data_IF_156467372660
#
_entry.id   IF_156467372660
#
_cell.length_a   1.000
_cell.length_b   1.000
_cell.length_c   1.000
_cell.angle_alpha   90.00
_cell.angle_beta   90.00
_cell.angle_gamma   90.00
#
_symmetry.space_group_name_H-M   'P 1'
#
loop_
_entity.id
_entity.type
_entity.pdbx_description
1 polymer ?
#
# COMPACT_ATOMS: atom_id res chain seq x y z
N UNK A 1 14.77 -8.14 -5.59
CA UNK A 1 15.03 -7.25 -4.50
C UNK A 1 13.59 -6.32 -4.38
N UNK A 2 12.99 -6.09 -3.09
CA UNK A 2 11.64 -5.52 -3.30
C UNK A 2 11.74 -4.92 -2.35
N UNK A 3 12.70 -4.49 -1.78
CA UNK A 3 12.64 -3.77 -0.32
C UNK A 3 13.24 -1.95 -0.60
N UNK A 4 12.87 -1.06 0.04
CA UNK A 4 12.67 0.34 0.10
C UNK A 4 13.18 1.37 1.38
N UNK A 5 13.77 0.75 1.96
CA UNK A 5 14.04 1.21 3.08
C UNK A 5 14.30 2.56 3.28
N UNK A 6 13.81 3.19 4.75
CA UNK A 6 14.11 5.30 4.65
C UNK A 6 15.74 5.09 4.39
N UNK A 7 15.65 6.45 3.03
CA UNK A 7 16.89 7.08 2.61
C UNK A 7 17.72 6.25 1.59
N UNK A 8 16.80 5.13 1.30
CA UNK A 8 17.21 4.54 0.00
C UNK A 8 16.84 4.58 -1.23
N UNK A 9 17.31 4.72 -2.28
CA UNK A 9 17.07 5.44 -4.20
C UNK A 9 16.31 4.79 -4.15
N UNK A 10 15.57 3.44 -3.93
CA UNK A 10 14.07 3.23 -4.02
C UNK A 10 12.97 4.11 -3.49
N UNK A 11 13.20 4.35 -2.45
CA UNK A 11 11.92 4.95 -1.26
C UNK A 11 12.40 6.89 -1.67
N UNK A 12 14.12 7.42 -1.69
CA UNK A 12 13.62 8.81 -2.34
C UNK A 12 12.61 8.79 -4.09
N UNK A 13 12.29 7.70 -4.67
CA UNK A 13 12.15 7.42 -6.17
C UNK A 13 10.67 7.92 -5.67
N UNK A 14 10.02 7.39 -4.70
CA UNK A 14 8.75 7.41 -4.44
C UNK A 14 8.53 8.70 -3.84
N UNK A 15 9.19 9.36 -2.92
CA UNK A 15 8.82 10.85 -3.08
C UNK A 15 9.06 11.71 -3.91
N UNK A 16 9.98 11.78 -4.73
CA UNK A 16 10.50 12.57 -6.06
C UNK A 16 9.06 12.41 -6.97
N UNK A 17 8.94 10.96 -7.15
CA UNK A 17 7.41 10.72 -7.83
C UNK A 17 6.66 11.66 -7.66
N UNK A 18 6.46 12.03 -6.52
CA UNK A 18 5.13 12.84 -5.73
C UNK A 18 5.77 13.99 -5.72
N UNK A 19 7.23 14.66 -5.30
CA UNK A 19 7.20 16.19 -5.57
C UNK A 19 7.02 16.64 -7.25
N UNK A 20 7.63 15.41 -8.21
CA UNK A 20 7.23 16.03 -9.07
C UNK A 20 5.92 15.82 -9.63
N UNK A 21 4.74 15.28 -9.53
CA UNK A 21 3.39 15.32 -9.74
C UNK A 21 2.66 16.11 -9.00
N UNK A 22 3.15 16.18 -7.67
CA UNK A 22 2.54 17.72 -7.32
C UNK A 22 3.28 19.21 -7.67
N UNK A 23 3.93 19.25 -8.15
CA UNK A 23 4.82 20.36 -8.91
C UNK A 23 5.46 21.08 -7.23
N UNK A 24 5.57 20.06 -6.41
CA UNK A 24 6.33 20.97 -5.04
C UNK A 24 6.46 20.01 -4.29
N UNK A 25 7.66 20.74 -3.40
CA UNK A 25 8.65 19.55 -2.43
C UNK A 25 10.21 19.65 -3.48
N UNK A 26 10.91 19.08 -1.82
CA UNK A 26 11.73 17.83 -3.22
C UNK A 26 12.26 16.86 -2.19
N UNK A 27 12.58 15.48 -2.43
CA UNK A 27 13.15 14.17 -1.09
C UNK A 27 13.46 14.84 -0.22
N UNK A 28 14.62 16.11 -0.31
CA UNK A 28 15.18 16.36 0.64
C UNK A 28 14.74 17.05 2.24
N UNK A 29 13.41 18.32 1.09
CA UNK A 29 12.68 18.59 2.04
C UNK A 29 11.46 17.64 2.96
N UNK A 30 11.32 16.20 1.84
CA UNK A 30 10.42 15.29 2.89
C UNK A 30 11.22 14.79 4.46
N UNK A 31 12.85 14.51 4.25
CA UNK A 31 12.96 14.27 4.88
C UNK A 31 13.40 15.04 6.28
N UNK A 32 13.85 16.43 5.31
CA UNK A 32 13.52 17.69 6.83
C UNK A 32 12.38 17.43 7.79
N UNK A 33 11.38 17.14 6.99
CA UNK A 33 9.82 17.18 7.62
C UNK A 33 9.83 16.09 8.10
N UNK A 34 10.40 14.74 7.90
CA UNK A 34 10.39 14.06 8.58
C UNK A 34 11.17 14.05 10.11
N UNK A 35 12.35 14.22 10.12
CA UNK A 35 13.17 14.81 10.77
C UNK A 35 12.68 15.41 11.85
N UNK A 36 11.88 16.89 11.73
CA UNK A 36 11.18 17.48 12.55
C UNK A 36 10.29 17.20 12.85
N UNK A 37 9.38 16.00 12.48
CA UNK A 37 8.02 15.54 12.75
C UNK A 37 8.42 14.45 14.32
N UNK A 38 9.82 13.76 14.09
CA UNK A 38 10.68 13.24 14.86
C UNK A 38 10.50 13.73 16.17
N UNK A 39 11.55 14.84 15.73
CA UNK A 39 11.81 15.61 17.52
C UNK A 39 10.54 15.99 18.08
N UNK A 40 9.45 16.67 17.42
CA UNK A 40 8.13 17.01 17.82
C UNK A 40 7.93 15.46 18.60
N UNK A 41 8.14 14.46 18.12
CA UNK A 41 7.32 13.57 18.75
C UNK A 41 8.08 11.58 18.86
N UNK A 42 9.59 12.31 19.45
CA UNK A 42 10.55 11.37 19.89
C UNK A 42 10.37 10.58 20.66
N UNK A 43 9.28 10.81 21.97
CA UNK A 43 8.89 10.14 23.05
C UNK A 43 7.93 8.68 22.48
N UNK A 44 7.01 9.18 21.51
CA UNK A 44 6.42 8.21 20.83
C UNK A 44 6.95 6.98 20.17
N UNK A 45 8.47 6.85 19.40
CA UNK A 45 9.26 6.14 18.41
C UNK A 45 10.82 6.01 19.27
N UNK A 46 11.24 6.96 19.31
CA UNK A 46 12.51 6.76 20.24
C UNK A 46 12.80 6.84 21.71
N UNK A 47 11.79 7.28 22.35
CA UNK A 47 11.46 7.32 23.79
C UNK A 47 12.43 8.76 23.78
N UNK A 48 12.78 9.00 25.56
CA UNK A 48 12.98 10.65 26.01
C UNK A 48 14.32 11.05 25.87
N UNK A 49 15.10 9.81 25.08
CA UNK A 49 16.28 10.52 25.18
C UNK A 49 17.07 10.42 23.90
N UNK A 50 16.31 10.47 22.79
CA UNK A 50 16.53 10.19 21.53
C UNK A 50 17.16 11.56 20.94
N UNK A 51 18.12 11.77 20.19
CA UNK A 51 18.59 12.94 19.71
C UNK A 51 17.67 13.11 18.02
N UNK A 52 17.85 11.96 17.69
CA UNK A 52 17.38 11.94 16.08
C UNK A 52 16.73 10.42 15.53
N UNK A 53 16.20 10.76 14.32
CA UNK A 53 15.30 9.57 13.63
C UNK A 53 16.71 8.63 13.26
N UNK A 54 17.64 8.65 13.10
CA UNK A 54 18.45 7.68 12.53
C UNK A 54 19.00 7.13 13.26
N UNK A 55 19.34 8.03 15.27
CA UNK A 55 19.94 7.42 15.96
C UNK A 55 18.79 6.26 16.54
N UNK A 56 17.31 6.88 16.39
CA UNK A 56 16.74 5.93 17.21
C UNK A 56 16.21 4.18 15.95
N UNK A 57 16.19 4.62 14.69
CA UNK A 57 16.62 3.78 13.48
C UNK A 57 18.09 2.80 13.71
N UNK A 58 19.21 3.27 13.97
CA UNK A 58 20.18 2.77 14.12
C UNK A 58 20.23 1.51 15.91
N UNK A 59 19.37 2.33 16.44
CA UNK A 59 19.59 1.76 18.28
C UNK A 59 18.55 0.66 18.26
N UNK A 60 17.32 0.52 17.43
CA UNK A 60 16.13 -0.74 17.01
C UNK A 60 17.18 -1.70 16.50
N UNK A 61 17.59 -1.08 15.05
CA UNK A 61 18.34 -2.73 13.96
C UNK A 61 19.45 -3.22 15.05
N UNK A 62 19.82 -2.47 15.65
CA UNK A 62 21.08 -3.05 17.12
C UNK A 62 20.37 -4.50 18.06
N UNK A 63 19.52 -3.43 18.64
CA UNK A 63 18.85 -4.30 19.68
C UNK A 63 18.07 -5.39 19.15
N UNK A 64 17.55 -5.03 17.67
CA UNK A 64 16.67 -6.46 16.92
C UNK A 64 18.05 -7.80 16.40
N UNK A 65 18.91 -7.19 15.97
CA UNK A 65 20.26 -7.49 15.40
C UNK A 65 20.77 -8.77 16.76
N UNK A 66 20.53 -7.71 17.90
CA UNK A 66 21.23 -8.97 19.33
C UNK A 66 20.67 -9.80 19.92
N UNK A 67 18.78 -9.70 19.27
CA UNK A 67 18.34 -10.52 19.65
C UNK A 67 18.20 -12.05 19.45
N UNK A 68 18.64 -13.28 19.92
CA UNK A 68 19.20 -14.56 19.85
C UNK A 68 17.65 -15.61 19.84
N UNK A 69 16.56 -14.80 20.75
CA UNK A 69 15.69 -15.31 20.77
C UNK A 69 14.60 -14.98 20.18
N UNK A 70 14.44 -16.34 19.12
CA UNK A 70 13.48 -15.18 18.02
C UNK A 70 11.98 -14.88 18.80
N UNK A 71 11.13 -16.05 19.37
CA UNK A 71 9.94 -15.65 20.22
C UNK A 71 10.05 -13.91 20.72
N UNK A 72 11.01 -13.62 21.51
CA UNK A 72 11.46 -12.52 21.83
C UNK A 72 11.68 -11.62 20.82
N UNK A 73 12.39 -11.61 20.01
CA UNK A 73 12.77 -10.67 18.90
C UNK A 73 11.23 -10.33 18.15
N UNK A 74 10.37 -11.20 17.90
CA UNK A 74 9.63 -11.46 17.21
C UNK A 74 8.61 -10.14 18.11
N UNK A 75 8.25 -10.30 19.48
CA UNK A 75 7.59 -8.94 20.51
C UNK A 75 8.18 -7.84 20.45
N UNK A 76 9.66 -7.75 20.33
CA UNK A 76 10.40 -6.47 20.36
C UNK A 76 9.88 -5.78 18.33
N UNK A 77 9.88 -6.86 17.50
CA UNK A 77 9.66 -6.25 16.64
C UNK A 77 7.26 -6.05 16.25
N UNK A 78 6.99 -6.54 17.19
CA UNK A 78 5.37 -5.97 16.98
C UNK A 78 5.49 -4.55 18.31
N UNK A 79 6.24 -4.39 19.22
CA UNK A 79 6.27 -3.25 20.30
C UNK A 79 7.15 -2.08 19.46
N UNK A 80 7.94 -2.42 18.31
CA UNK A 80 8.68 -1.33 17.45
C UNK A 80 7.05 -0.87 16.57
N UNK A 81 6.62 -2.15 16.24
CA UNK A 81 5.29 -1.49 15.28
C UNK A 81 4.26 -0.67 16.11
N UNK A 82 3.64 -1.42 16.93
CA UNK A 82 3.06 -0.10 18.12
C UNK A 82 3.54 1.09 18.34
N UNK A 83 4.74 1.16 18.72
CA UNK A 83 4.79 2.87 18.80
C UNK A 83 5.28 3.46 17.51
N UNK A 84 5.83 3.07 16.22
CA UNK A 84 5.69 3.67 14.93
C UNK A 84 4.53 3.88 14.21
N UNK A 85 3.19 3.22 14.40
CA UNK A 85 2.14 3.17 14.64
C UNK A 85 1.35 4.40 14.97
N UNK A 86 1.70 5.12 16.68
CA UNK A 86 1.38 6.22 17.23
C UNK A 86 2.07 7.39 16.47
N UNK A 87 3.53 7.29 16.54
CA UNK A 87 4.46 8.18 15.91
C UNK A 87 3.38 8.61 14.51
N UNK A 88 3.56 7.55 13.33
CA UNK A 88 2.89 7.77 12.81
C UNK A 88 1.37 8.74 12.61
N UNK A 89 0.48 8.46 13.29
CA UNK A 89 -0.87 8.70 13.31
C UNK A 89 -0.70 10.37 14.42
N UNK A 90 0.64 10.58 15.29
CA UNK A 90 0.64 11.69 15.62
C UNK A 90 1.22 12.99 14.99
N UNK A 91 2.19 12.37 14.02
CA UNK A 91 2.81 12.99 12.89
C UNK A 91 2.47 13.58 12.15
N UNK A 92 1.04 12.49 11.53
CA UNK A 92 0.42 13.71 10.17
C UNK A 92 -1.31 13.30 10.54
N UNK A 93 -2.17 13.82 11.45
CA UNK A 93 -2.96 13.94 11.80
C UNK A 93 -4.31 13.80 11.01
N UNK A 94 -4.08 14.48 9.45
CA UNK A 94 -5.12 14.44 8.69
C UNK A 94 -5.54 13.51 8.04
N UNK A 95 -6.34 12.91 7.77
CA UNK A 95 -6.80 11.76 6.68
C UNK A 95 -7.51 12.46 5.90
N UNK A 96 -6.94 12.70 4.53
CA UNK A 96 -7.34 12.86 3.30
C UNK A 96 -8.04 11.57 2.04
N UNK A 97 -8.49 10.91 1.97
CA UNK A 97 -8.95 10.17 0.38
C UNK A 97 -8.42 10.85 -0.76
N UNK A 98 -8.50 12.28 -0.91
CA UNK A 98 -8.59 12.72 -2.28
C UNK A 98 -7.03 13.23 -2.99
N UNK A 99 -6.39 13.06 -1.79
CA UNK A 99 -4.53 13.62 -2.03
C UNK A 99 -3.68 13.27 -0.52
N UNK A 100 -4.23 12.50 -0.06
CA UNK A 100 -3.54 12.27 0.86
C UNK A 100 -2.62 10.91 1.12
N UNK A 101 -2.40 10.46 -0.13
CA UNK A 101 -1.38 9.25 -0.44
C UNK A 101 0.03 10.26 -1.07
N UNK A 102 0.13 11.58 -1.10
CA UNK A 102 1.11 12.15 -1.81
C UNK A 102 2.35 12.35 -0.78
N UNK A 103 3.20 11.97 -0.87
CA UNK A 103 4.22 12.91 0.19
C UNK A 103 4.79 13.69 -0.01
N UNK A 104 4.68 14.69 -0.95
CA UNK A 104 4.45 16.39 -1.00
C UNK A 104 3.16 16.74 -0.27
N UNK A 105 2.30 16.21 -0.22
CA UNK A 105 0.62 16.79 0.56
C UNK A 105 1.20 15.98 2.10
N UNK A 106 2.28 15.64 2.71
CA UNK A 106 1.95 15.57 4.01
C UNK A 106 2.80 16.69 4.81
N UNK A 107 4.03 17.17 3.89
CA UNK A 107 4.76 18.40 4.00
C UNK A 107 3.81 20.11 3.52
N UNK A 108 2.83 19.66 2.27
CA UNK A 108 2.16 20.73 2.39
C UNK A 108 0.93 20.80 3.35
N UNK A 109 0.07 19.90 3.50
CA UNK A 109 -1.30 20.25 4.09
C UNK A 109 -1.10 19.47 5.55
N UNK A 110 -0.11 18.09 5.99
CA UNK A 110 -0.32 17.33 6.70
C UNK A 110 -1.39 16.49 6.49
N UNK A 111 -1.21 15.68 5.38
CA UNK A 111 -2.52 14.94 5.06
C UNK A 111 -1.65 13.51 5.04
N UNK A 112 -2.50 12.38 5.16
CA UNK A 112 -2.16 11.33 5.07
C UNK A 112 -3.57 9.94 4.13
N UNK A 113 -2.75 8.87 4.12
CA UNK A 113 -4.00 8.29 3.36
C UNK A 113 -3.05 6.76 3.51
N UNK A 114 -3.86 5.87 3.16
CA UNK A 114 -3.62 4.23 3.65
C UNK A 114 -2.27 3.67 2.73
N UNK A 115 -2.38 4.21 1.66
CA UNK A 115 -1.35 3.94 0.79
C UNK A 115 0.24 4.54 1.47
N UNK A 116 0.21 6.42 1.62
CA UNK A 116 1.76 6.48 2.52
C UNK A 116 1.99 6.06 3.19
N UNK A 117 0.77 5.91 4.46
CA UNK A 117 0.99 5.40 5.74
C UNK A 117 1.66 4.08 5.54
N UNK A 118 1.05 2.95 5.09
CA UNK A 118 1.44 1.93 4.99
C UNK A 118 3.31 1.93 3.97
N UNK A 119 3.46 2.65 2.96
CA UNK A 119 4.61 2.86 2.63
C UNK A 119 6.18 3.12 3.73
N UNK A 120 5.38 4.43 4.44
CA UNK A 120 6.51 4.79 5.32
C UNK A 120 6.77 4.04 6.29
N UNK A 121 5.59 3.59 6.98
CA UNK A 121 5.69 2.11 7.94
C UNK A 121 6.97 1.52 7.70
N UNK A 122 6.61 0.77 6.56
CA UNK A 122 7.42 0.16 5.92
C UNK A 122 8.76 0.27 5.80
N UNK A 123 9.00 1.41 5.00
CA UNK A 123 10.37 2.03 4.83
C UNK A 123 11.11 2.42 5.97
N UNK A 124 10.47 3.22 7.48
CA UNK A 124 11.53 2.98 8.29
C UNK A 124 11.18 1.55 9.51
N UNK A 125 10.81 0.79 9.29
CA UNK A 125 10.60 -0.82 9.90
C UNK A 125 11.60 -1.68 9.34
N UNK A 126 11.82 -1.34 7.81
CA UNK A 126 12.94 -2.25 7.03
C UNK A 126 14.26 -1.41 7.11
N UNK A 127 14.39 0.15 7.45
CA UNK A 127 15.38 0.85 8.16
C UNK A 127 15.65 0.20 9.39
N UNK A 128 15.25 -0.17 10.47
CA UNK A 128 15.49 -0.95 11.66
C UNK A 128 15.78 -2.42 11.27
N UNK A 129 15.77 -2.95 10.42
CA UNK A 129 15.92 -4.42 10.04
C UNK A 129 14.76 -5.27 9.74
N UNK A 130 13.49 -4.74 9.82
CA UNK A 130 12.74 -5.88 10.02
C UNK A 130 12.13 -6.20 8.67
N UNK A 131 11.84 -7.15 8.41
CA UNK A 131 11.30 -8.26 6.75
C UNK A 131 9.76 -7.40 6.80
N UNK A 132 9.41 -6.73 6.13
CA UNK A 132 8.25 -6.33 5.88
C UNK A 132 7.97 -5.29 4.50
N UNK A 133 6.74 -5.28 3.97
CA UNK A 133 6.33 -4.16 2.99
C UNK A 133 4.79 -4.35 2.82
N UNK A 134 4.47 -3.52 1.44
CA UNK A 134 3.09 -3.32 1.60
C UNK A 134 2.36 -4.76 0.91
N UNK A 135 0.90 -4.87 1.38
CA UNK A 135 -0.36 -5.60 0.88
C UNK A 135 -1.75 -4.90 0.42
N UNK A 136 -2.26 -5.36 -0.37
CA UNK A 136 -3.54 -4.84 -0.41
C UNK A 136 -4.96 -5.59 0.27
N UNK A 137 -5.41 -5.07 0.34
CA UNK A 137 -6.78 -5.29 1.04
C UNK A 137 -7.57 -5.45 0.41
N UNK A 138 -8.44 -6.27 0.18
CA UNK A 138 -9.47 -6.48 -0.84
C UNK A 138 -10.80 -6.84 0.29
N UNK A 139 -10.80 -7.16 1.38
CA UNK A 139 -11.63 -7.50 2.62
C UNK A 139 -11.46 -7.33 3.74
N UNK A 140 -12.31 -5.91 4.68
CA UNK A 140 -12.02 -5.52 5.07
C UNK A 140 -12.17 -6.26 6.94
N UNK A 141 -12.14 -5.84 7.68
CA UNK A 141 -12.18 -6.78 8.98
C UNK A 141 -13.87 -7.00 9.52
N UNK A 142 -14.41 -6.21 8.90
CA UNK A 142 -15.72 -6.36 9.08
C UNK A 142 -16.37 -6.80 7.99
N UNK A 143 -15.66 -7.70 6.85
CA UNK A 143 -16.02 -8.59 6.14
C UNK A 143 -16.77 -8.00 4.45
N UNK A 144 -16.19 -6.89 4.47
CA UNK A 144 -17.00 -5.92 3.46
C UNK A 144 -15.73 -5.86 2.56
N UNK A 145 -16.03 -6.11 1.40
CA UNK A 145 -15.18 -6.42 -0.06
C UNK A 145 -15.33 -5.60 -0.72
N UNK A 146 -13.79 -5.48 -1.15
CA UNK A 146 -13.42 -3.90 -1.99
C UNK A 146 -12.20 -4.41 -3.66
N UNK A 147 -12.19 -3.38 -4.61
CA UNK A 147 -11.35 -3.72 -5.38
C UNK A 147 -10.06 -3.28 -4.66
N UNK A 148 -9.41 -4.17 -3.73
CA UNK A 148 -7.65 -3.57 -2.85
C UNK A 148 -8.06 -1.77 -2.87
N UNK A 149 -9.41 -1.70 -2.16
CA UNK A 149 -9.61 -0.11 -1.83
C UNK A 149 -8.59 -0.01 -0.40
N UNK A 150 -7.64 -0.73 -0.14
CA UNK A 150 -6.94 -0.29 1.22
C UNK A 150 -5.67 -1.00 1.10
N UNK A 151 -4.60 -0.05 1.70
CA UNK A 151 -2.97 -0.87 2.03
C UNK A 151 -2.84 -0.74 3.17
N UNK A 152 -2.02 -2.05 3.64
CA UNK A 152 -1.19 -2.13 5.34
C UNK A 152 0.08 -2.44 5.00
N UNK A 153 1.08 -2.18 5.72
CA UNK A 153 2.46 -3.18 6.08
C UNK A 153 1.80 -4.17 6.71
N UNK A 154 2.59 -5.49 5.71
CA UNK A 154 2.73 -6.68 6.42
C UNK A 154 4.09 -6.97 7.16
N UNK A 155 4.14 -7.33 8.57
CA UNK A 155 5.47 -7.46 8.77
C UNK A 155 5.76 -9.14 9.10
N UNK A 156 6.63 -9.57 8.90
CA UNK A 156 7.13 -10.85 8.84
C UNK A 156 8.20 -11.24 10.38
N UNK A 157 7.19 -11.74 10.73
CA UNK A 157 7.88 -11.73 12.09
C UNK A 157 8.83 -12.68 12.56
N UNK A 158 10.00 -12.38 13.18
CA UNK A 158 11.23 -13.62 13.28
C UNK A 158 11.09 -15.22 13.60
N UNK A 159 9.54 -15.47 14.59
CA UNK A 159 9.17 -16.22 15.22
C UNK A 159 8.52 -17.35 14.09
N UNK A 160 8.42 -16.71 12.48
CA UNK A 160 7.73 -16.92 11.44
C UNK A 160 6.23 -16.95 11.08
N UNK A 161 5.66 -16.27 12.33
CA UNK A 161 4.35 -15.68 12.11
C UNK A 161 4.38 -14.63 11.09
N UNK A 162 3.35 -13.81 11.03
CA UNK A 162 3.18 -12.27 10.09
C UNK A 162 2.46 -11.71 10.84
N UNK A 163 2.07 -10.18 11.09
CA UNK A 163 1.13 -9.19 11.57
C UNK A 163 0.79 -8.04 10.12
N UNK A 164 -0.22 -7.71 10.32
CA UNK A 164 -0.90 -6.33 9.87
C UNK A 164 -0.92 -4.77 10.50
N UNK A 165 0.36 -4.27 10.49
CA UNK A 165 0.38 -3.03 11.07
C UNK A 165 -0.53 -2.17 9.97
N UNK A 166 -1.40 -0.92 10.78
CA UNK A 166 -2.48 -0.26 9.68
C UNK A 166 -2.83 1.22 10.59
N UNK A 167 -1.99 2.25 10.45
CA UNK A 167 -1.87 3.44 11.03
C UNK A 167 -3.82 4.16 10.28
N UNK A 168 -4.37 3.51 9.38
CA UNK A 168 -5.70 3.93 9.38
C UNK A 168 -6.79 3.36 10.35
N UNK A 169 -6.49 2.34 11.02
CA UNK A 169 -7.01 1.94 12.12
C UNK A 169 -6.89 2.95 13.42
N UNK A 170 -8.14 2.45 14.54
CA UNK A 170 -7.53 2.87 15.94
C UNK A 170 -6.89 2.58 16.45
N UNK A 171 -6.58 1.10 16.61
CA UNK A 171 -5.65 0.07 17.07
C UNK A 171 -4.66 -0.71 15.98
N UNK A 172 -3.61 -0.62 15.69
CA UNK A 172 -2.31 -1.21 14.93
C UNK A 172 -2.65 -2.23 14.03
N UNK A 173 -3.51 -3.43 15.17
CA UNK A 173 -2.89 -5.10 14.20
C UNK A 173 -4.92 -5.27 14.33
N UNK A 174 -5.10 -4.57 12.41
CA UNK A 174 -6.46 -4.74 12.64
C UNK A 174 -6.63 -6.55 11.66
N UNK A 175 -7.47 -7.41 12.13
CA UNK A 175 -7.76 -8.23 11.28
C UNK A 175 -8.16 -8.13 10.26
N UNK A 176 -7.83 -7.94 8.90
CA UNK A 176 -8.44 -7.52 7.64
C UNK A 176 -8.20 -9.23 7.09
N UNK A 177 -10.09 -9.81 6.71
CA UNK A 177 -10.05 -10.88 6.08
C UNK A 177 -9.42 -11.53 4.71
N UNK A 178 -8.85 -10.36 4.01
CA UNK A 178 -8.50 -10.62 2.63
C UNK A 178 -7.53 -9.73 1.95
N UNK A 179 -6.45 -10.68 1.85
CA UNK A 179 -5.27 -9.49 1.09
C UNK A 179 -5.13 -10.03 -0.21
N UNK A 180 -4.45 -9.09 -0.93
CA UNK A 180 -3.42 -9.51 -2.20
C UNK A 180 -2.24 -9.24 -1.99
N UNK A 181 -1.26 -10.36 -1.89
CA UNK A 181 0.12 -10.74 -1.72
C UNK A 181 0.69 -11.24 -2.56
N UNK A 182 2.31 -11.43 -2.67
CA UNK A 182 3.06 -12.54 -3.58
C UNK A 182 3.48 -13.95 -3.10
N UNK A 183 3.00 -14.75 -3.58
CA UNK A 183 2.97 -16.37 -2.69
C UNK A 183 3.67 -16.86 -4.70
N UNK A 184 5.06 -16.95 -4.79
CA UNK A 184 5.83 -16.31 -6.18
C UNK A 184 5.11 -15.96 -7.44
N UNK A 185 4.13 -15.35 -7.56
CA UNK A 185 3.07 -14.65 -8.50
C UNK A 185 1.98 -13.77 -7.39
N UNK A 186 1.76 -12.95 -7.65
CA UNK A 186 0.45 -11.93 -7.12
C UNK A 186 -1.08 -12.56 -6.98
N UNK A 187 -1.44 -13.04 -6.02
CA UNK A 187 -2.51 -14.16 -5.55
C UNK A 187 -3.37 -13.42 -4.07
N UNK A 188 -4.54 -13.48 -4.59
CA UNK A 188 -5.50 -13.52 -3.65
C UNK A 188 -5.56 -14.63 -2.39
N UNK A 189 -5.57 -13.83 -1.23
CA UNK A 189 -5.42 -14.83 -0.33
C UNK A 189 -5.90 -14.64 1.17
N UNK A 190 -6.86 -14.95 2.50
CA UNK A 190 -7.16 -14.91 3.40
C UNK A 190 -6.57 -15.51 4.61
N UNK A 191 -6.34 -13.89 5.42
CA UNK A 191 -5.19 -14.77 6.88
C UNK A 191 -5.62 -15.77 7.87
N UNK A 192 -4.71 -16.45 8.43
CA UNK A 192 -5.12 -17.45 9.51
C UNK A 192 -4.97 -16.71 10.68
N UNK A 193 -6.00 -15.94 11.54
CA UNK A 193 -4.81 -15.66 12.79
C UNK A 193 -5.24 -16.61 13.85
N UNK A 194 -4.40 -16.16 14.92
CA UNK A 194 -4.22 -16.57 16.32
C UNK A 194 -3.83 -15.44 17.37
N UNK A 195 -4.80 -14.50 18.17
CA UNK A 195 -4.79 -13.61 18.50
C UNK A 195 -4.07 -12.16 17.34
N UNK A 196 -3.42 -11.40 17.40
CA UNK A 196 -2.87 -10.48 16.56
C UNK A 196 -2.29 -10.98 15.60
N UNK A 197 -1.59 -12.65 15.51
CA UNK A 197 -1.10 -12.92 14.40
C UNK A 197 -1.30 -13.63 13.47
N UNK A 198 -0.66 -13.68 12.37
CA UNK A 198 -1.45 -14.56 11.12
C UNK A 198 -0.22 -15.67 11.50
N UNK A 199 -0.99 -16.98 11.04
CA UNK A 199 -0.27 -18.36 11.87
C UNK A 199 -0.23 -19.21 10.30
N UNK A 200 -1.11 -18.65 9.05
CA UNK A 200 -1.19 -19.18 8.48
C UNK A 200 -1.58 -18.02 7.12
N UNK A 201 -2.14 -18.87 6.17
CA UNK A 201 -3.04 -18.21 4.98
C UNK A 201 -4.29 -19.73 3.57
N UNK A 202 -5.32 -18.83 3.66
CA UNK A 202 -5.71 -19.96 2.14
C UNK A 202 -6.02 -18.91 0.91
N UNK A 203 -5.32 -19.70 0.41
CA UNK A 203 -5.92 -19.17 -1.43
C UNK A 203 -7.12 -19.14 -1.29
N UNK A 204 -7.48 -17.71 -1.78
CA UNK A 204 -9.02 -17.37 -2.25
C UNK A 204 -9.66 -18.32 -2.97
N UNK A 205 -8.81 -18.53 -4.07
CA UNK A 205 -9.18 -19.54 -5.41
C UNK A 205 -10.27 -20.73 -5.01
N UNK A 206 -9.29 -21.68 -4.31
CA UNK A 206 -9.65 -23.15 -4.07
C UNK A 206 -9.49 -23.58 -2.22
N UNK A 207 -9.19 -22.63 -1.49
CA UNK A 207 -8.86 -22.73 -0.18
C UNK A 207 -7.72 -23.59 0.04
N UNK A 208 -6.74 -23.64 -0.74
CA UNK A 208 -5.41 -24.29 -0.22
C UNK A 208 -5.03 -23.31 1.16
N UNK A 209 -3.51 -24.23 1.83
CA UNK A 209 -3.59 -23.30 2.79
C UNK A 209 -1.97 -23.12 2.68
N UNK A 210 -1.53 -22.41 2.36
CA UNK A 210 -0.57 -21.66 2.58
C UNK A 210 0.21 -21.22 3.79
N UNK A 211 1.60 -21.79 3.42
CA UNK A 211 2.73 -21.27 4.87
C UNK A 211 3.01 -19.45 5.04
N UNK A 212 3.00 -19.05 6.42
CA UNK A 212 3.42 -17.88 6.09
C UNK A 212 4.96 -17.23 5.31
N UNK A 213 5.90 -18.42 5.75
CA UNK A 213 7.33 -18.23 5.01
C UNK A 213 7.22 -17.79 3.41
N UNK A 214 5.97 -18.57 2.96
CA UNK A 214 5.96 -18.49 1.41
C UNK A 214 4.91 -16.92 0.90
N UNK A 215 4.39 -16.37 2.36
CA UNK A 215 3.51 -15.33 1.63
C UNK A 215 4.73 -14.28 1.89
N UNK A 216 4.62 -13.45 0.60
CA UNK A 216 5.64 -11.79 0.75
C UNK A 216 4.88 -10.94 0.62
N UNK A 217 5.10 -9.86 1.17
CA UNK A 217 4.93 -8.04 0.47
C UNK A 217 4.75 -8.28 -1.25
N UNK A 218 4.08 -7.11 -1.78
CA UNK A 218 4.08 -6.92 -2.90
C UNK A 218 5.24 -6.21 -3.57
N UNK A 219 5.94 -6.44 -4.79
CA UNK A 219 7.06 -5.67 -5.03
C UNK A 219 6.98 -4.48 -4.89
N UNK A 220 7.67 -3.71 -5.36
CA UNK A 220 8.33 -2.28 -5.17
C UNK A 220 7.83 -1.49 -6.45
N UNK A 221 8.05 -2.55 -7.57
CA UNK A 221 7.13 -2.18 -9.30
C UNK A 221 5.28 -2.05 -8.60
N UNK A 222 5.00 -2.82 -7.99
CA UNK A 222 3.39 -3.02 -7.72
C UNK A 222 3.51 -1.58 -6.73
N UNK A 223 4.29 -1.56 -5.32
CA UNK A 223 3.92 0.01 -4.56
C UNK A 223 3.67 0.92 -5.23
N UNK A 224 4.60 1.17 -6.39
CA UNK A 224 5.00 2.26 -7.30
C UNK A 224 3.86 2.57 -7.90
N UNK A 225 3.40 1.83 -8.27
CA UNK A 225 2.23 1.54 -9.24
C UNK A 225 1.04 1.99 -9.19
N UNK A 226 0.96 1.94 -7.03
CA UNK A 226 -0.72 2.44 -6.97
C UNK A 226 -0.35 3.83 -6.35
N UNK A 227 0.76 4.39 -6.38
CA UNK A 227 0.85 5.99 -6.67
C UNK A 227 0.28 6.45 -7.82
N UNK A 228 0.95 5.62 -8.98
CA UNK A 228 0.04 6.33 -9.82
C UNK A 228 -1.16 5.89 -10.23
N UNK A 229 -2.12 4.41 -9.95
CA UNK A 229 -3.12 4.37 -9.78
C UNK A 229 -4.29 5.49 -9.19
N UNK A 230 -3.04 6.09 -7.64
CA UNK A 230 -4.26 6.51 -7.06
C UNK A 230 -4.52 8.08 -7.87
N UNK A 231 -3.19 8.29 -8.40
CA UNK A 231 -3.13 9.82 -8.83
C UNK A 231 -3.95 9.65 -10.28
N UNK A 232 -4.25 9.16 -10.74
CA UNK A 232 -5.58 8.63 -12.17
C UNK A 232 -6.99 8.40 -11.59
N UNK A 233 -6.95 7.62 -10.12
CA UNK A 233 -8.33 7.90 -9.79
C UNK A 233 -9.13 8.79 -8.90
N UNK A 234 -7.73 9.60 -8.22
CA UNK A 234 -8.01 10.69 -7.50
C UNK A 234 -8.02 12.10 -8.51
N UNK A 235 -8.01 11.94 -9.86
CA UNK A 235 -7.57 13.22 -11.09
C UNK A 235 -8.92 14.31 -10.19
N UNK A 236 -8.26 15.67 -10.36
CA UNK A 236 -9.89 15.87 -10.44
C UNK A 236 -10.57 16.43 -11.71
N UNK A 237 -11.89 16.09 -12.17
CA UNK A 237 -12.45 16.37 -13.00
C UNK A 237 -11.95 14.62 -13.55
N UNK A 238 -11.60 13.78 -12.76
CA UNK A 238 -11.64 12.48 -13.78
C UNK A 238 -12.41 11.94 -12.97
N UNK A 239 -11.95 9.59 -12.98
CA UNK A 239 -12.92 9.16 -12.86
C UNK A 239 -14.21 8.54 -11.82
N UNK A 240 -13.70 9.21 -10.31
CA UNK A 240 -14.45 9.13 -9.32
C UNK A 240 -15.06 10.03 -9.14
N UNK A 241 -15.12 11.43 -9.83
CA UNK A 241 -15.96 12.50 -9.89
C UNK A 241 -17.36 12.60 -10.25
N UNK A 242 -18.28 12.78 -9.82
CA UNK A 242 -19.74 13.79 -10.23
C UNK A 242 -19.65 14.69 -11.26
N UNK A 243 -19.03 15.60 -11.69
CA UNK A 243 -18.55 16.81 -12.37
C UNK A 243 -16.91 16.29 -13.40
N UNK A 244 -17.21 15.65 -14.46
CA UNK A 244 -16.17 14.72 -14.92
C UNK A 244 -16.06 15.98 -15.88
N UNK A 245 -14.54 16.45 -16.14
CA UNK A 245 -14.35 17.21 -17.78
C UNK A 245 -13.57 16.14 -18.18
N UNK A 246 -13.54 16.89 -19.36
CA UNK A 246 -12.37 15.77 -21.00
C UNK A 246 -10.60 16.03 -20.16
N UNK A 247 -10.37 17.05 -19.77
CA UNK A 247 -8.64 17.43 -18.88
C UNK A 247 -8.63 16.31 -17.53
N UNK A 248 -9.76 16.21 -17.04
CA UNK A 248 -9.47 15.59 -16.23
C UNK A 248 -9.78 13.91 -16.12
N UNK A 249 -10.70 13.50 -17.01
CA UNK A 249 -10.57 12.22 -17.54
C UNK A 249 -8.96 11.81 -18.33
N UNK A 250 -8.38 12.78 -19.32
CA UNK A 250 -7.13 12.38 -19.71
C UNK A 250 -6.06 12.49 -18.90
N UNK A 251 -6.02 13.31 -17.67
CA UNK A 251 -5.64 13.39 -16.37
C UNK A 251 -5.39 11.60 -15.69
N UNK A 252 -6.52 11.30 -15.70
CA UNK A 252 -6.79 10.05 -15.26
C UNK A 252 -6.23 8.80 -16.47
N UNK A 253 -6.58 8.48 -17.65
CA UNK A 253 -6.03 8.11 -18.39
C UNK A 253 -4.84 7.92 -18.27
N UNK A 254 -3.54 9.04 -18.33
CA UNK A 254 -2.26 9.30 -17.99
C UNK A 254 -1.43 8.40 -17.07
N UNK A 255 -2.26 9.21 -15.82
CA UNK A 255 -1.77 8.51 -15.00
C UNK A 255 -1.97 7.02 -14.61
N UNK A 256 -3.07 6.36 -15.14
CA UNK A 256 -3.18 4.83 -15.09
C UNK A 256 -2.68 4.36 -16.11
N UNK A 257 -2.10 4.76 -17.45
CA UNK A 257 -1.11 3.96 -18.22
C UNK A 257 0.50 4.09 -17.70
N UNK A 258 0.63 5.24 -16.64
CA UNK A 258 1.95 5.16 -15.86
C UNK A 258 1.96 3.88 -15.09
N UNK A 259 0.79 4.16 -14.25
CA UNK A 259 1.05 2.46 -13.14
C UNK A 259 1.24 1.47 -13.96
N UNK A 260 0.24 1.27 -15.13
CA UNK A 260 0.38 -0.28 -15.74
C UNK A 260 1.55 -0.88 -16.86
N UNK A 261 1.97 0.85 -17.02
CA UNK A 261 4.18 0.80 -17.46
C UNK A 261 4.46 0.17 -16.32
N UNK A 262 4.76 0.98 -15.12
CA UNK A 262 5.13 0.44 -13.94
C UNK A 262 5.27 -1.26 -13.61
N UNK A 263 4.08 -1.42 -13.76
CA UNK A 263 3.32 -2.87 -13.15
C UNK A 263 2.63 -3.29 -13.81
N UNK A 264 2.35 -4.05 -14.73
CA UNK A 264 1.73 -4.39 -15.43
C UNK A 264 0.60 -5.32 -15.20
N UNK A 265 1.02 -6.11 -13.90
CA UNK A 265 0.17 -7.29 -13.19
C UNK A 265 -0.57 -6.25 -12.25
N UNK A 266 -0.86 -5.15 -12.25
CA UNK A 266 -1.79 -3.76 -11.19
C UNK A 266 -3.48 -4.12 -11.92
N UNK A 267 -3.92 -4.92 -11.75
CA UNK A 267 -5.30 -5.46 -12.05
C UNK A 267 -6.06 -4.11 -12.17
N UNK A 268 -6.37 -3.42 -10.30
CA UNK A 268 -6.68 -2.31 -10.39
C UNK A 268 -6.56 -1.25 -11.32
N UNK A 269 -5.47 -1.38 -11.80
CA UNK A 269 -4.88 -0.22 -13.23
C UNK A 269 -5.71 -0.24 -14.11
N UNK A 270 -5.45 -1.46 -14.79
CA UNK A 270 -5.76 -2.18 -15.59
C UNK A 270 -7.47 -1.67 -15.99
N UNK A 271 -8.15 -2.10 -14.57
CA UNK A 271 -9.44 -2.31 -15.07
C UNK A 271 -9.81 -0.70 -14.68
N UNK A 272 -9.69 0.09 -13.76
CA UNK A 272 -9.95 1.49 -13.93
C UNK A 272 -9.50 2.55 -15.42
N UNK A 273 -8.50 2.09 -15.93
CA UNK A 273 -8.33 2.79 -17.35
C UNK A 273 -9.26 2.39 -18.38
N UNK A 274 -9.75 1.08 -18.44
CA UNK A 274 -10.90 0.39 -18.89
C UNK A 274 -12.06 1.23 -18.78
N UNK A 275 -12.29 1.42 -17.52
CA UNK A 275 -13.48 2.43 -16.69
C UNK A 275 -13.33 4.05 -17.62
N UNK A 276 -12.16 4.38 -17.32
CA UNK A 276 -11.52 6.03 -18.47
C UNK A 276 -11.99 5.91 -19.39
N UNK A 277 -11.45 5.04 -20.58
CA UNK A 277 -12.09 5.03 -22.18
C UNK A 277 -13.40 4.57 -22.22
N UNK A 278 -14.07 3.69 -21.54
CA UNK A 278 -15.42 4.33 -21.35
C UNK A 278 -16.32 5.16 -21.48
N UNK A 279 -15.83 5.94 -20.64
CA UNK A 279 -16.84 7.19 -20.14
C UNK A 279 -15.88 8.28 -20.95
N UNK A 280 -14.87 8.31 -21.93
CA UNK A 280 -14.39 8.51 -23.18
C UNK A 280 -15.01 8.30 -24.40
N UNK A 281 -15.98 7.22 -24.58
CA UNK A 281 -16.63 7.19 -25.45
C UNK A 281 -15.66 5.88 -26.61
N UNK A 282 -14.11 5.53 -26.14
CA UNK A 282 -13.85 4.26 -26.68
C UNK A 282 -13.80 3.05 -25.83
N UNK A 283 -15.42 2.60 -26.71
CA UNK A 283 -16.10 1.10 -25.81
C UNK A 283 -15.39 0.07 -26.67
N UNK A 284 -14.27 -0.17 -27.37
CA UNK A 284 -13.31 -1.14 -28.27
C UNK A 284 -12.20 -0.97 -27.22
N UNK A 285 -11.51 0.13 -26.82
CA UNK A 285 -10.35 -0.58 -26.05
C UNK A 285 -10.61 -0.36 -24.54
N UNK A 286 -11.69 0.24 -24.48
CA UNK A 286 -12.11 -0.32 -22.69
C UNK A 286 -12.52 -1.95 -22.86
N UNK A 287 -13.48 -2.66 -23.89
CA UNK A 287 -13.50 -3.82 -23.95
C UNK A 287 -11.87 -4.85 -23.56
N UNK A 288 -10.70 -4.33 -24.38
CA UNK A 288 -9.85 -4.98 -24.43
C UNK A 288 -9.18 -5.22 -22.96
N UNK A 289 -9.19 -3.51 -22.28
CA UNK A 289 -8.96 -3.56 -21.29
C UNK A 289 -9.69 -4.18 -19.78
N UNK A 290 -10.96 -4.43 -20.41
CA UNK A 290 -11.88 -5.01 -19.08
C UNK A 290 -11.29 -6.40 -19.15
N UNK A 291 -11.07 -7.28 -20.61
CA UNK A 291 -10.32 -8.56 -20.99
C UNK A 291 -9.44 -8.68 -20.50
N UNK A 292 -8.51 -8.12 -20.57
CA UNK A 292 -6.99 -8.19 -19.51
C UNK A 292 -7.41 -7.78 -18.19
N UNK A 293 -7.50 -6.85 -17.58
CA UNK A 293 -8.32 -7.11 -16.09
C UNK A 293 -8.66 -8.19 -15.77
N UNK A 294 -9.76 -9.11 -16.29
CA UNK A 294 -10.59 -10.18 -16.02
C UNK A 294 -9.48 -11.26 -16.04
N UNK A 295 -9.10 -11.08 -16.99
CA UNK A 295 -7.37 -12.52 -16.83
C UNK A 295 -6.45 -12.58 -15.69
N UNK A 296 -5.93 -10.74 -15.25
CA UNK A 296 -5.36 -10.93 -14.42
C UNK A 296 -5.83 -11.03 -12.45
N UNK A 297 -7.17 -10.86 -12.52
CA UNK A 297 -8.21 -11.24 -11.25
C UNK A 297 -8.45 -12.66 -11.59
N UNK A 298 -8.73 -13.38 -12.71
CA UNK A 298 -8.72 -15.09 -12.73
C UNK A 298 -7.38 -15.39 -12.32
N UNK A 299 -6.18 -15.11 -12.72
CA UNK A 299 -4.81 -15.57 -12.23
C UNK A 299 -4.67 -15.51 -11.16
N UNK A 300 -5.27 -14.07 -10.38
CA UNK A 300 -4.61 -13.93 -9.23
C UNK A 300 -5.31 -14.85 -7.94
N UNK A 301 -6.51 -15.57 -8.32
CA UNK A 301 -7.54 -16.29 -7.82
C UNK A 301 -8.72 -15.66 -7.63
N UNK A 302 -9.14 -14.30 -7.59
CA UNK A 302 -10.87 -13.56 -7.74
C UNK A 302 -10.59 -12.62 -8.16
N UNK A 303 -12.02 -12.53 -8.36
CA UNK A 303 -12.33 -11.19 -9.07
C UNK A 303 -13.67 -10.49 -8.81
N UNK A 304 -13.47 -8.88 -7.85
CA UNK A 304 -14.53 -8.34 -7.67
C UNK A 304 -16.20 -8.05 -8.66
N UNK A 305 -17.00 -8.01 -8.26
CA UNK A 305 -18.50 -8.00 -8.71
C UNK A 305 -18.22 -6.60 -9.91
N UNK A 306 -17.15 -5.44 -9.45
CA UNK A 306 -17.20 -4.57 -10.66
C UNK A 306 -16.47 -4.94 -11.72
N UNK A 307 -15.72 -5.76 -11.89
CA UNK A 307 -14.93 -5.97 -13.33
C UNK A 307 -16.04 -7.31 -13.82
N UNK A 308 -16.40 -7.78 -13.30
CA UNK A 308 -17.39 -8.99 -13.74
C UNK A 308 -18.80 -8.30 -14.64
N UNK A 309 -19.44 -7.15 -13.84
CA UNK A 309 -20.19 -6.48 -14.55
C UNK A 309 -19.79 -5.86 -15.94
N UNK A 310 -18.41 -5.51 -15.70
CA UNK A 310 -18.17 -4.30 -16.94
C UNK A 310 -18.17 -4.81 -18.25
N UNK A 311 -17.33 -6.31 -17.50
CA UNK A 311 -16.89 -7.06 -18.87
C UNK A 311 -18.10 -7.69 -19.34
N UNK A 312 -19.73 -8.06 -19.32
CA UNK A 312 -20.89 -8.19 -19.17
C UNK A 312 -21.51 -7.56 -20.04
N UNK A 313 -20.78 -6.49 -19.77
CA UNK A 313 -21.54 -4.74 -20.58
C UNK A 313 -21.49 -4.64 -21.91
N UNK A 314 -19.67 -5.36 -21.29
CA UNK A 314 -18.74 -5.22 -23.30
C UNK A 314 -19.23 -6.34 -24.34
N UNK A 315 -19.63 -7.17 -23.48
CA UNK A 315 -20.18 -8.65 -24.31
C UNK A 315 -21.29 -8.53 -24.83
N UNK A 316 -22.33 -7.69 -24.34
CA UNK A 316 -23.51 -7.67 -25.18
C UNK A 316 -23.51 -6.70 -25.67
N UNK A 317 -23.21 -5.42 -25.49
CA UNK A 317 -22.91 -4.85 -26.34
C UNK A 317 -22.24 -5.09 -28.04
N UNK A 318 -21.66 -6.12 -27.95
CA UNK A 318 -21.03 -6.77 -29.20
C UNK A 318 -21.59 -7.99 -30.15
N UNK A 319 -23.32 -8.38 -29.35
CA UNK A 319 -23.87 -8.84 -30.30
C UNK A 319 -24.72 -8.05 -30.95
#
# INVERSE_FOLDING_TARGET
MDQFPLGSARFNQLVEDSCRYCGYGKVQQFHEWLWMAFASHSALFGGPNTSSLEEAIRREEKSLHSATDMPQRAKMELDLCRRLHKFVKAAIPKFSLDRGFEFANVIRYGERQCLLQATLLAAVLQACGVDCGVVMVYRNPHGQESNNGHAVTLVKLADGRDALLDASEPEPFAKHQGLLVRVGRYQYVVPLYEEECIIGYRAQADGRRIQTRLVRPLDYEFVRSQFWFYRGERAPGGLLTSHRTPNGLAASVNALRMSISVCPGNNLAVFSLGRAYLMMGDAKLAGELFRQAHALYQQYGWEPMGPKQALQVVRASSR
#
